data_IF_382315821720
#
_entry.id   IF_382315821720
#
_cell.length_a   1.000
_cell.length_b   1.000
_cell.length_c   1.000
_cell.angle_alpha   90.00
_cell.angle_beta   90.00
_cell.angle_gamma   90.00
#
_symmetry.space_group_name_H-M   'P 1'
#
loop_
_entity.id
_entity.type
_entity.pdbx_description
1 polymer ?
#
# COMPACT_ATOMS: atom_id res chain seq x y z
N UNK A 1 -23.12 28.76 34.52
CA UNK A 1 -23.66 26.89 34.54
C UNK A 1 -24.62 27.38 33.15
N UNK A 2 -25.32 28.34 32.87
CA UNK A 2 -26.30 27.75 32.01
C UNK A 2 -25.40 28.16 30.33
N UNK A 3 -24.46 29.02 30.40
CA UNK A 3 -23.61 28.74 29.53
C UNK A 3 -22.43 27.54 29.00
N UNK A 4 -22.56 27.40 30.46
CA UNK A 4 -21.40 25.89 30.23
C UNK A 4 -22.17 25.03 29.44
N UNK A 5 -23.03 24.71 30.47
CA UNK A 5 -24.55 23.70 29.39
C UNK A 5 -24.16 24.20 27.74
N UNK A 6 -24.28 24.96 27.54
CA UNK A 6 -24.50 25.32 25.88
C UNK A 6 -23.40 25.38 25.69
N UNK A 7 -22.01 25.25 26.16
CA UNK A 7 -20.79 25.03 25.54
C UNK A 7 -20.68 23.32 25.33
N UNK A 8 -20.99 22.30 26.30
CA UNK A 8 -21.12 21.26 26.97
C UNK A 8 -21.72 20.57 25.25
N UNK A 9 -23.28 21.20 25.04
CA UNK A 9 -23.91 20.69 24.31
C UNK A 9 -23.44 20.63 22.96
N UNK A 10 -22.52 22.33 22.63
CA UNK A 10 -22.19 22.35 21.17
C UNK A 10 -20.86 21.69 21.00
N UNK A 11 -20.09 21.36 22.41
CA UNK A 11 -18.60 20.60 22.15
C UNK A 11 -19.07 18.58 21.51
N UNK A 12 -20.42 18.35 22.12
CA UNK A 12 -20.58 17.28 21.63
C UNK A 12 -20.83 17.33 20.61
N UNK A 13 -21.80 18.09 19.64
CA UNK A 13 -21.72 17.97 18.21
C UNK A 13 -20.31 18.00 17.85
N UNK A 14 -19.49 18.78 18.30
CA UNK A 14 -18.38 18.96 16.97
C UNK A 14 -17.14 18.27 17.78
N UNK A 15 -17.36 17.24 18.76
CA UNK A 15 -16.58 16.03 18.99
C UNK A 15 -17.41 14.66 17.89
N UNK A 16 -18.36 15.12 17.61
CA UNK A 16 -19.06 13.83 16.46
C UNK A 16 -18.98 13.98 15.11
N UNK A 17 -17.97 15.70 14.94
CA UNK A 17 -18.13 16.24 13.28
C UNK A 17 -18.92 17.36 13.03
N UNK A 18 -19.94 17.54 14.01
CA UNK A 18 -21.27 18.74 13.56
C UNK A 18 -20.68 19.94 13.64
N UNK A 19 -19.64 20.27 12.94
CA UNK A 19 -18.79 21.51 13.81
C UNK A 19 -19.36 22.71 12.98
N UNK A 20 -20.26 23.05 12.66
CA UNK A 20 -21.39 24.17 12.17
C UNK A 20 -22.59 24.05 13.37
N UNK A 21 -22.64 23.02 13.90
CA UNK A 21 -23.95 22.96 14.98
C UNK A 21 -23.79 24.27 16.23
N UNK A 22 -25.03 24.68 16.67
CA UNK A 22 -24.79 25.78 18.09
C UNK A 22 -26.10 25.54 19.11
N UNK A 23 -25.90 25.28 20.17
CA UNK A 23 -26.72 25.41 21.16
C UNK A 23 -27.16 26.73 21.54
N UNK A 24 -28.68 27.39 21.13
CA UNK A 24 -28.54 28.36 21.85
C UNK A 24 -29.89 28.50 23.18
N UNK A 25 -29.73 29.43 23.74
CA UNK A 25 -30.94 29.81 25.13
C UNK A 25 -32.14 30.80 24.22
N UNK A 26 -33.35 30.16 24.07
CA UNK A 26 -34.41 31.11 23.36
C UNK A 26 -34.92 31.87 24.61
N UNK A 27 -35.39 32.88 23.88
CA UNK A 27 -36.05 34.38 24.96
C UNK A 27 -37.24 32.90 25.70
N UNK A 28 -37.16 33.06 27.16
CA UNK A 28 -38.17 32.14 27.70
C UNK A 28 -38.57 32.25 29.21
N UNK A 29 -39.39 32.21 29.64
CA UNK A 29 -39.69 32.25 31.47
C UNK A 29 -39.45 31.13 31.95
N UNK A 30 -38.63 31.10 32.94
CA UNK A 30 -38.20 30.05 34.04
C UNK A 30 -39.24 30.06 35.04
N UNK A 31 -40.30 30.64 35.04
CA UNK A 31 -41.14 30.69 36.44
C UNK A 31 -42.00 28.83 36.47
N UNK A 32 -41.63 28.36 35.31
CA UNK A 32 -42.41 27.00 35.22
C UNK A 32 -41.37 26.23 35.51
N UNK A 33 -40.09 25.93 35.99
CA UNK A 33 -38.77 25.35 35.92
C UNK A 33 -38.41 24.37 34.59
N UNK A 34 -38.84 24.84 33.81
CA UNK A 34 -38.50 24.20 32.31
C UNK A 34 -37.51 24.86 31.72
N UNK A 35 -36.59 24.59 31.04
CA UNK A 35 -35.51 25.25 30.45
C UNK A 35 -35.34 24.51 28.89
N UNK A 36 -35.97 25.55 27.92
CA UNK A 36 -35.36 25.81 26.67
C UNK A 36 -34.36 25.57 26.02
N UNK A 37 -33.78 24.82 25.53
CA UNK A 37 -32.46 24.43 24.67
C UNK A 37 -32.86 24.26 23.09
N UNK A 38 -32.68 25.57 21.88
CA UNK A 38 -32.51 24.96 20.82
C UNK A 38 -30.93 25.11 20.24
N UNK A 39 -31.20 23.75 19.87
CA UNK A 39 -30.19 23.72 18.67
C UNK A 39 -30.68 23.89 17.08
N UNK A 40 -29.45 24.59 16.84
CA UNK A 40 -29.39 25.20 15.53
C UNK A 40 -28.65 23.97 14.58
N UNK A 41 -28.73 22.78 14.03
CA UNK A 41 -28.25 22.09 13.28
C UNK A 41 -27.52 23.02 11.86
N UNK A 42 -26.08 22.65 11.95
CA UNK A 42 -25.50 23.73 10.45
C UNK A 42 -25.92 22.35 9.18
N UNK A 43 -26.68 22.74 8.32
CA UNK A 43 -26.63 21.94 6.93
C UNK A 43 -25.82 22.53 5.66
N UNK A 44 -25.48 21.21 5.16
CA UNK A 44 -24.33 21.03 3.60
C UNK A 44 -25.24 22.13 2.62
N UNK A 45 -25.60 23.09 2.21
CA UNK A 45 -25.64 23.44 0.95
C UNK A 45 -25.50 23.54 0.14
N UNK A 46 -23.94 22.88 -0.27
CA UNK A 46 -23.67 22.28 -1.36
C UNK A 46 -21.76 22.32 -1.32
N UNK A 47 -21.21 21.69 -2.48
CA UNK A 47 -19.83 21.81 -2.20
C UNK A 47 -19.99 22.16 -3.60
N UNK A 48 -18.39 22.97 -3.76
CA UNK A 48 -18.15 23.97 -4.98
C UNK A 48 -16.64 23.40 -4.93
N UNK A 49 -16.28 23.14 -6.15
CA UNK A 49 -14.67 22.92 -6.65
C UNK A 49 -14.67 22.22 -7.95
N UNK A 50 -15.33 23.05 -8.61
CA UNK A 50 -15.09 23.57 -10.20
C UNK A 50 -13.67 23.42 -11.17
N UNK A 51 -12.55 23.83 -10.11
CA UNK A 51 -11.39 24.54 -10.54
C UNK A 51 -10.61 22.64 -10.66
N UNK A 52 -11.05 22.14 -9.23
CA UNK A 52 -10.28 20.63 -8.97
C UNK A 52 -10.98 19.50 -9.13
N UNK A 53 -11.99 19.54 -9.55
CA UNK A 53 -12.95 18.44 -10.00
C UNK A 53 -14.31 18.65 -10.17
N UNK A 54 -14.52 17.91 -11.33
CA UNK A 54 -16.13 18.16 -11.89
C UNK A 54 -17.45 17.86 -10.73
N UNK A 55 -18.12 18.65 -11.20
CA UNK A 55 -19.62 18.22 -10.05
C UNK A 55 -19.90 16.75 -10.05
N UNK A 56 -19.81 15.95 -11.02
CA UNK A 56 -19.65 14.73 -11.09
C UNK A 56 -18.72 13.46 -10.34
N UNK A 57 -17.80 13.97 -10.56
CA UNK A 57 -16.01 13.77 -9.65
C UNK A 57 -16.96 14.22 -8.08
N UNK A 58 -17.07 15.36 -7.70
CA UNK A 58 -17.61 15.90 -6.68
C UNK A 58 -18.66 14.57 -5.80
N UNK A 59 -19.71 14.12 -6.71
CA UNK A 59 -20.59 13.69 -6.69
C UNK A 59 -20.53 12.20 -6.04
N UNK A 60 -19.50 11.31 -6.92
CA UNK A 60 -18.85 10.25 -6.64
C UNK A 60 -18.07 10.01 -5.12
N UNK A 61 -17.28 11.03 -5.25
CA UNK A 61 -16.56 11.14 -3.97
C UNK A 61 -16.88 11.27 -2.90
N UNK A 62 -18.21 12.00 -2.63
CA UNK A 62 -18.76 12.48 -1.29
C UNK A 62 -19.56 11.46 -0.77
N UNK A 63 -19.07 11.51 0.51
CA UNK A 63 -20.18 10.69 0.93
C UNK A 63 -21.46 11.55 1.49
N UNK A 64 -21.00 13.32 1.82
CA UNK A 64 -22.06 14.04 2.25
C UNK A 64 -23.22 14.89 0.88
N UNK A 65 -23.85 14.58 1.67
CA UNK A 65 -25.18 15.12 0.71
C UNK A 65 -26.02 16.57 0.84
N UNK A 66 -26.41 16.85 -0.07
CA UNK A 66 -26.70 18.45 0.29
C UNK A 66 -28.11 18.36 1.03
N UNK A 67 -28.39 19.32 1.93
CA UNK A 67 -29.82 19.51 2.76
C UNK A 67 -29.18 18.79 4.24
N UNK A 68 -28.27 17.78 4.13
CA UNK A 68 -28.43 17.39 5.52
C UNK A 68 -27.50 17.70 6.49
N UNK A 69 -27.21 17.32 7.72
CA UNK A 69 -26.88 17.82 8.51
C UNK A 69 -25.08 17.83 8.41
N UNK A 70 -24.99 19.22 8.09
CA UNK A 70 -23.18 18.79 7.94
C UNK A 70 -21.96 18.42 8.84
N UNK A 71 -21.86 16.92 8.14
CA UNK A 71 -20.41 16.34 9.28
C UNK A 71 -18.93 16.95 8.22
N UNK A 72 -18.21 17.16 9.46
CA UNK A 72 -16.74 17.45 9.06
C UNK A 72 -15.93 15.91 8.62
N UNK A 73 -16.55 14.79 8.77
CA UNK A 73 -15.62 13.66 8.61
C UNK A 73 -15.82 13.11 6.95
N UNK A 74 -17.14 13.83 6.41
CA UNK A 74 -17.71 13.13 5.66
C UNK A 74 -16.91 14.27 4.16
N UNK A 75 -16.50 15.43 4.89
CA UNK A 75 -16.11 16.60 4.12
C UNK A 75 -14.50 16.10 4.09
N UNK A 76 -14.02 15.44 5.28
CA UNK A 76 -12.21 14.66 5.34
C UNK A 76 -12.43 13.72 4.42
N UNK A 77 -13.05 13.18 4.02
CA UNK A 77 -13.23 12.05 3.47
C UNK A 77 -13.52 12.01 1.42
N UNK A 78 -14.26 12.89 1.29
CA UNK A 78 -14.42 13.74 0.27
C UNK A 78 -13.00 14.38 -0.44
N UNK A 79 -12.31 15.36 0.61
CA UNK A 79 -10.43 15.56 0.23
C UNK A 79 -10.06 14.14 -0.23
N UNK A 80 -10.16 13.60 0.92
CA UNK A 80 -9.30 12.17 0.80
C UNK A 80 -9.44 11.29 -0.96
N UNK A 81 -10.66 11.62 -1.00
CA UNK A 81 -10.87 10.63 -2.15
C UNK A 81 -10.12 11.45 -3.89
N UNK A 82 -10.60 12.65 -3.55
CA UNK A 82 -9.81 13.51 -4.43
C UNK A 82 -8.24 13.58 -4.37
N UNK A 83 -8.04 14.32 -3.00
CA UNK A 83 -6.75 14.20 -2.93
C UNK A 83 -5.42 12.77 -3.21
N UNK A 84 -6.34 11.38 -3.36
CA UNK A 84 -6.03 10.39 -4.06
C UNK A 84 -5.33 10.57 -5.13
N UNK A 85 -5.66 11.32 -6.26
CA UNK A 85 -5.17 12.08 -7.28
C UNK A 85 -4.16 12.91 -7.10
N UNK A 86 -2.83 12.38 -7.20
CA UNK A 86 -1.55 13.31 -7.19
C UNK A 86 -1.97 14.64 -7.78
N UNK A 87 -2.52 14.89 -8.92
CA UNK A 87 -2.50 15.94 -9.89
C UNK A 87 -3.99 16.75 -9.32
N UNK A 88 -4.37 16.94 -8.42
CA UNK A 88 -5.76 17.20 -7.71
C UNK A 88 -5.24 17.60 -6.40
N UNK A 89 -4.30 18.51 -5.96
CA UNK A 89 -4.45 18.90 -4.31
C UNK A 89 -5.36 19.96 -4.18
N UNK A 90 -6.17 19.12 -2.96
CA UNK A 90 -7.29 20.02 -2.81
C UNK A 90 -7.36 20.27 -1.21
N UNK A 91 -7.51 21.46 -1.02
CA UNK A 91 -7.86 21.67 0.48
C UNK A 91 -9.53 22.28 0.82
N UNK A 92 -9.61 22.13 2.06
CA UNK A 92 -11.07 22.10 2.38
C UNK A 92 -11.49 23.77 2.91
N UNK A 93 -12.67 24.45 2.78
CA UNK A 93 -12.99 25.77 3.86
C UNK A 93 -14.18 25.78 3.62
N UNK A 94 -15.22 25.95 4.07
CA UNK A 94 -16.07 25.85 4.92
C UNK A 94 -16.50 27.42 4.73
N UNK A 95 -17.54 27.71 4.46
CA UNK A 95 -17.89 29.39 4.02
C UNK A 95 -19.36 29.12 4.28
N UNK A 96 -19.66 30.63 4.68
CA UNK A 96 -21.53 30.64 5.17
C UNK A 96 -22.63 30.58 3.75
N UNK A 97 -23.34 29.63 4.17
CA UNK A 97 -24.75 29.60 3.18
C UNK A 97 -25.54 31.22 3.25
N UNK A 98 -26.62 30.26 2.48
CA UNK A 98 -27.32 31.81 2.30
C UNK A 98 -28.67 31.44 3.08
N UNK A 99 -29.25 30.03 4.32
CA UNK A 99 -30.10 30.17 5.27
C UNK A 99 -29.19 30.42 6.42
N UNK A 100 -30.02 30.26 7.23
CA UNK A 100 -29.66 30.14 9.03
C UNK A 100 -29.25 28.88 9.25
N UNK A 101 -27.71 28.79 9.39
CA UNK A 101 -26.93 27.43 10.09
C UNK A 101 -26.83 26.59 8.71
N UNK A 102 -26.90 27.39 7.41
CA UNK A 102 -26.30 26.98 5.83
C UNK A 102 -25.29 27.06 6.23
N UNK A 103 -24.46 26.37 5.44
CA UNK A 103 -22.80 26.31 5.28
C UNK A 103 -22.64 25.77 3.74
N UNK A 104 -21.57 26.03 3.11
CA UNK A 104 -21.30 25.74 1.64
C UNK A 104 -19.58 25.41 1.81
N UNK A 105 -19.51 24.37 1.08
CA UNK A 105 -17.79 23.72 0.98
C UNK A 105 -17.27 24.01 -0.38
N UNK A 106 -15.97 24.93 -0.31
CA UNK A 106 -15.32 25.14 -1.35
C UNK A 106 -14.09 24.18 -0.98
N UNK A 107 -13.68 23.78 -2.34
CA UNK A 107 -12.79 22.88 -2.53
C UNK A 107 -11.81 23.81 -3.03
N UNK A 108 -10.37 23.99 -2.53
CA UNK A 108 -9.19 25.02 -3.07
C UNK A 108 -7.95 24.20 -3.75
N UNK A 109 -7.37 24.52 -4.93
CA UNK A 109 -6.17 24.13 -5.04
C UNK A 109 -5.49 24.42 -6.63
N UNK A 110 -4.48 24.22 -6.95
CA UNK A 110 -4.08 24.15 -8.13
C UNK A 110 -4.09 22.72 -9.20
N UNK A 111 -4.48 22.68 -9.69
CA UNK A 111 -4.43 21.14 -10.25
C UNK A 111 -3.59 21.30 -11.24
N UNK A 112 -2.90 19.65 -11.22
CA UNK A 112 -1.26 19.60 -11.60
C UNK A 112 -1.69 18.63 -13.22
N UNK A 113 -0.64 18.35 -13.37
CA UNK A 113 -0.49 17.33 -15.19
C UNK A 113 -1.52 15.97 -14.71
N UNK A 114 -2.65 15.57 -15.05
CA UNK A 114 -3.27 14.76 -14.85
C UNK A 114 -2.38 12.83 -15.25
N UNK A 115 -1.50 13.00 -15.73
CA UNK A 115 -0.36 11.82 -16.39
C UNK A 115 0.98 12.13 -15.47
N UNK A 116 1.49 10.64 -15.38
CA UNK A 116 3.19 11.08 -14.88
C UNK A 116 3.66 10.02 -15.32
N UNK A 117 4.16 9.92 -16.14
CA UNK A 117 5.69 8.60 -16.45
C UNK A 117 6.55 8.37 -15.90
N UNK A 118 7.04 7.06 -15.45
CA UNK A 118 7.84 7.26 -14.85
C UNK A 118 9.07 5.79 -15.59
N UNK A 119 10.32 6.19 -15.81
CA UNK A 119 11.37 5.27 -16.50
C UNK A 119 12.47 5.12 -14.80
N UNK A 120 12.44 3.76 -15.06
CA UNK A 120 13.89 2.74 -14.13
C UNK A 120 14.58 2.04 -14.62
N UNK A 121 15.90 2.10 -13.55
CA UNK A 121 16.87 1.33 -14.02
C UNK A 121 17.61 0.91 -12.61
N UNK A 122 17.68 -0.11 -12.53
CA UNK A 122 18.06 -0.98 -11.15
C UNK A 122 18.38 -2.70 -11.33
N UNK A 123 19.44 -2.92 -10.54
CA UNK A 123 20.17 -4.24 -10.57
C UNK A 123 19.39 -5.35 -9.21
N UNK A 124 18.24 -4.82 -8.71
CA UNK A 124 17.33 -5.96 -7.44
C UNK A 124 16.73 -6.87 -7.95
N UNK A 125 17.17 -7.19 -9.45
CA UNK A 125 16.72 -8.64 -9.76
C UNK A 125 18.03 -10.05 -9.28
N UNK A 126 17.36 -10.81 -9.99
CA UNK A 126 18.37 -12.18 -9.36
C UNK A 126 18.71 -12.67 -10.58
N UNK A 127 20.29 -12.85 -10.68
CA UNK A 127 21.02 -13.46 -11.25
C UNK A 127 20.60 -15.02 -12.21
N UNK A 128 19.55 -15.54 -11.72
CA UNK A 128 19.46 -16.83 -12.20
C UNK A 128 18.14 -16.38 -13.35
N UNK A 129 17.48 -14.95 -13.20
CA UNK A 129 16.30 -14.72 -14.19
C UNK A 129 17.10 -13.55 -15.02
N UNK A 130 17.99 -12.91 -14.40
CA UNK A 130 18.76 -11.14 -14.63
C UNK A 130 18.43 -10.40 -13.49
N UNK A 131 19.70 -10.10 -13.64
CA UNK A 131 19.75 -9.02 -12.29
C UNK A 131 19.90 -7.78 -12.73
N UNK A 132 19.79 -6.96 -13.53
CA UNK A 132 20.01 -5.63 -14.55
C UNK A 132 18.72 -5.24 -14.90
N UNK A 133 17.39 -4.79 -14.31
CA UNK A 133 16.16 -4.53 -14.44
C UNK A 133 15.81 -3.22 -15.18
N UNK A 134 14.76 -2.93 -15.94
CA UNK A 134 14.12 -1.80 -16.57
C UNK A 134 12.84 -1.77 -15.76
N UNK A 135 11.98 -0.83 -15.91
CA UNK A 135 10.85 -0.64 -15.47
C UNK A 135 10.32 0.68 -15.98
N UNK A 136 8.80 0.44 -16.57
CA UNK A 136 8.51 2.12 -16.82
C UNK A 136 6.87 2.16 -16.76
N UNK A 137 6.35 3.20 -16.17
CA UNK A 137 5.17 3.51 -15.50
C UNK A 137 4.25 4.73 -16.24
N UNK A 138 3.48 4.10 -16.51
CA UNK A 138 2.10 5.25 -16.58
C UNK A 138 1.12 5.49 -15.51
N UNK A 139 0.42 6.88 -14.70
CA UNK A 139 -0.43 7.02 -13.89
C UNK A 139 -0.87 8.04 -14.36
N UNK A 140 -2.03 7.48 -14.36
CA UNK A 140 -3.19 8.98 -15.16
C UNK A 140 -4.37 9.10 -13.85
N UNK A 141 -4.62 10.22 -13.81
CA UNK A 141 -5.66 10.59 -12.72
C UNK A 141 -6.74 11.09 -13.75
N UNK A 142 -7.95 10.65 -13.01
CA UNK A 142 -8.92 11.11 -13.42
C UNK A 142 -9.87 10.52 -15.38
N UNK A 143 -8.84 9.53 -16.00
CA UNK A 143 -9.42 9.51 -17.26
C UNK A 143 -10.45 9.38 -18.05
N UNK A 144 -11.54 9.28 -16.75
CA UNK A 144 -13.14 8.89 -17.13
C UNK A 144 -14.04 10.18 -16.46
N UNK A 145 -13.18 10.90 -15.99
CA UNK A 145 -13.98 12.15 -15.43
C UNK A 145 -14.81 11.56 -14.09
N UNK A 146 -14.13 10.75 -13.78
CA UNK A 146 -14.99 9.65 -12.24
C UNK A 146 -14.36 10.08 -10.94
N UNK A 147 -13.62 10.56 -10.64
CA UNK A 147 -12.24 10.68 -10.04
C UNK A 147 -11.38 9.60 -9.71
N UNK A 148 -11.77 8.90 -11.38
CA UNK A 148 -10.72 7.33 -11.20
C UNK A 148 -9.20 7.31 -11.36
N UNK A 149 -8.64 6.50 -11.30
CA UNK A 149 -7.40 6.41 -11.19
C UNK A 149 -6.75 4.96 -12.22
N UNK A 150 -5.29 5.43 -13.15
CA UNK A 150 -5.44 4.29 -13.96
C UNK A 150 -3.87 4.24 -13.62
N UNK A 151 -3.37 3.05 -13.59
CA UNK A 151 -1.94 2.40 -13.61
C UNK A 151 -1.63 1.70 -14.44
N UNK A 152 -0.42 1.92 -15.30
CA UNK A 152 0.00 0.83 -15.96
C UNK A 152 1.56 0.57 -15.88
N UNK A 153 2.18 -0.38 -15.54
CA UNK A 153 3.74 -1.15 -15.47
C UNK A 153 3.88 -2.00 -16.49
N UNK A 154 4.98 -1.89 -16.95
CA UNK A 154 6.12 -2.55 -17.42
C UNK A 154 7.24 -2.91 -16.77
N UNK A 155 8.08 -3.99 -17.20
CA UNK A 155 9.38 -4.29 -16.46
C UNK A 155 9.90 -5.27 -17.56
N UNK A 156 11.41 -5.32 -16.72
CA UNK A 156 11.53 -6.76 -17.12
C UNK A 156 13.59 -6.72 -17.51
N UNK A 157 14.10 -7.88 -17.54
CA UNK A 157 15.39 -7.84 -18.02
C UNK A 157 15.92 -7.24 -18.87
N UNK A 158 16.84 -5.99 -18.53
CA UNK A 158 17.50 -5.01 -19.72
C UNK A 158 18.81 -5.34 -20.00
N UNK A 159 19.33 -6.60 -19.86
CA UNK A 159 20.42 -7.74 -20.57
C UNK A 159 19.89 -8.90 -21.52
N UNK A 160 19.92 -8.58 -22.53
CA UNK A 160 19.19 -9.82 -23.49
C UNK A 160 20.04 -11.14 -23.22
N UNK A 161 19.75 -12.15 -22.52
CA UNK A 161 20.00 -13.07 -22.54
C UNK A 161 19.15 -14.67 -22.64
N UNK A 162 19.24 -15.49 -23.66
CA UNK A 162 18.67 -16.23 -24.27
C UNK A 162 18.16 -17.77 -23.14
N UNK A 163 18.92 -17.49 -22.32
CA UNK A 163 18.87 -18.83 -20.95
C UNK A 163 18.58 -17.76 -20.20
N UNK A 164 18.13 -16.76 -19.83
CA UNK A 164 17.96 -15.60 -18.51
C UNK A 164 16.90 -14.74 -19.20
N UNK A 165 16.06 -14.80 -18.52
CA UNK A 165 14.81 -13.65 -18.59
C UNK A 165 13.81 -13.27 -17.64
N UNK A 166 13.37 -12.43 -18.10
CA UNK A 166 12.41 -11.91 -16.69
C UNK A 166 11.62 -10.34 -17.42
N UNK A 167 9.85 -10.98 -17.41
CA UNK A 167 9.19 -9.39 -18.11
C UNK A 167 8.04 -9.81 -16.73
N UNK A 168 7.19 -8.20 -16.42
CA UNK A 168 6.18 -7.89 -15.75
C UNK A 168 5.68 -6.87 -16.60
N UNK A 169 4.28 -7.42 -16.46
CA UNK A 169 3.08 -5.83 -16.67
C UNK A 169 1.95 -5.97 -15.66
N UNK A 170 1.41 -4.74 -15.26
CA UNK A 170 0.59 -4.38 -14.77
C UNK A 170 -0.35 -3.97 -15.31
N UNK A 171 -1.51 -3.92 -14.58
CA UNK A 171 -2.39 -2.35 -14.97
C UNK A 171 -3.66 -2.79 -13.68
N UNK A 172 -3.79 -1.40 -12.82
CA UNK A 172 -4.54 -1.56 -12.15
C UNK A 172 -5.95 0.24 -12.35
N UNK A 173 -6.95 -0.04 -11.70
CA UNK A 173 -7.74 1.10 -12.11
C UNK A 173 -8.45 1.08 -10.99
N UNK A 174 -9.11 2.04 -10.56
CA UNK A 174 -9.44 2.22 -9.52
C UNK A 174 -10.51 3.48 -9.11
N UNK A 175 -11.52 3.49 -8.51
CA UNK A 175 -12.63 4.31 -8.23
C UNK A 175 -13.25 4.38 -7.20
N UNK A 176 -13.49 5.72 -6.81
CA UNK A 176 -14.25 6.41 -5.46
C UNK A 176 -15.87 6.25 -5.53
N UNK A 177 -15.84 5.88 -4.25
CA UNK A 177 -17.59 5.99 -4.06
C UNK A 177 -18.17 6.43 -2.60
N UNK A 178 -17.99 7.44 -2.05
CA UNK A 178 -18.13 8.05 -0.68
C UNK A 178 -17.06 7.55 0.21
N UNK A 179 -17.74 6.52 0.80
CA UNK A 179 -17.19 5.79 2.03
C UNK A 179 -16.42 4.60 1.70
N UNK A 180 -17.04 4.46 0.30
CA UNK A 180 -15.86 3.22 -0.57
C UNK A 180 -15.19 3.44 -1.51
N UNK A 181 -13.92 2.96 -1.83
CA UNK A 181 -13.32 2.48 -2.39
C UNK A 181 -13.24 1.18 -4.06
N UNK A 182 -13.46 1.17 -4.83
CA UNK A 182 -13.24 -0.02 -5.98
C UNK A 182 -12.09 0.17 -6.28
N UNK A 183 -11.72 -1.65 -6.61
CA UNK A 183 -10.31 -1.20 -7.47
C UNK A 183 -10.56 -3.00 -8.16
N UNK A 184 -9.85 -3.02 -9.48
CA UNK A 184 -9.41 -4.01 -10.10
C UNK A 184 -7.68 -3.74 -10.62
N UNK A 185 -7.34 -4.96 -10.39
CA UNK A 185 -5.66 -4.93 -10.74
C UNK A 185 -5.72 -6.72 -11.26
N UNK A 186 -4.68 -6.11 -12.61
CA UNK A 186 -4.18 -7.13 -13.12
C UNK A 186 -2.74 -7.54 -13.16
N UNK A 187 -2.18 -8.29 -13.22
CA UNK A 187 -0.46 -9.00 -13.49
C UNK A 187 -0.07 -9.95 -13.84
N UNK A 188 0.97 -9.75 -14.63
CA UNK A 188 1.69 -10.92 -14.85
C UNK A 188 3.12 -10.74 -15.16
N UNK A 189 3.85 -11.71 -14.81
CA UNK A 189 4.95 -11.80 -14.62
C UNK A 189 5.21 -13.58 -15.85
N UNK A 190 6.57 -13.27 -15.93
CA UNK A 190 7.37 -13.95 -16.98
C UNK A 190 8.68 -14.61 -16.77
N UNK A 191 9.05 -15.61 -16.49
CA UNK A 191 10.18 -15.81 -16.25
C UNK A 191 11.19 -17.09 -16.88
N UNK A 192 12.37 -17.08 -17.46
CA UNK A 192 13.12 -18.15 -17.99
C UNK A 192 14.11 -17.98 -17.06
N UNK A 193 15.04 -19.21 -16.91
CA UNK A 193 15.93 -19.38 -16.39
C UNK A 193 16.88 -20.71 -16.46
N UNK A 194 18.20 -21.16 -16.46
CA UNK A 194 18.87 -21.81 -16.89
C UNK A 194 19.34 -22.54 -15.44
N UNK A 195 18.73 -24.08 -15.56
CA UNK A 195 19.29 -24.72 -13.83
C UNK A 195 20.10 -25.70 -14.23
N UNK A 196 21.19 -26.15 -13.26
CA UNK A 196 22.14 -27.06 -13.34
C UNK A 196 21.40 -28.16 -12.88
N UNK A 197 20.90 -29.89 -13.46
CA UNK A 197 20.80 -30.95 -12.34
C UNK A 197 21.36 -31.43 -12.46
N UNK A 198 21.74 -32.99 -12.07
CA UNK A 198 22.41 -33.88 -11.92
C UNK A 198 22.65 -33.96 -13.46
N UNK A 199 23.63 -33.78 -13.81
CA UNK A 199 24.43 -34.41 -15.13
C UNK A 199 24.20 -33.39 -16.34
N UNK A 200 23.48 -32.52 -16.36
CA UNK A 200 23.35 -31.87 -17.36
C UNK A 200 22.27 -30.49 -17.30
N UNK A 201 22.63 -29.33 -17.71
CA UNK A 201 21.57 -28.19 -17.52
C UNK A 201 20.08 -28.63 -18.49
N UNK A 202 18.99 -27.70 -17.91
CA UNK A 202 17.72 -27.59 -18.17
C UNK A 202 17.07 -26.13 -18.41
N UNK A 203 16.36 -25.85 -19.51
CA UNK A 203 15.98 -24.09 -19.07
C UNK A 203 14.65 -25.20 -18.37
N UNK A 204 14.31 -23.84 -17.60
CA UNK A 204 13.32 -23.53 -16.99
C UNK A 204 12.48 -22.17 -16.90
N UNK A 205 11.28 -22.36 -17.53
CA UNK A 205 10.55 -21.41 -17.30
C UNK A 205 8.94 -21.22 -17.34
N UNK A 206 8.19 -19.78 -16.51
CA UNK A 206 6.95 -19.99 -15.81
C UNK A 206 6.39 -18.46 -16.30
N UNK A 207 5.42 -18.71 -16.30
CA UNK A 207 4.14 -17.39 -16.62
C UNK A 207 3.30 -17.49 -15.02
N UNK A 208 2.70 -15.99 -14.65
CA UNK A 208 1.81 -16.51 -14.05
C UNK A 208 0.90 -15.39 -14.14
N UNK A 209 -0.39 -15.29 -14.16
CA UNK A 209 -1.55 -14.11 -14.35
C UNK A 209 -2.11 -14.02 -12.70
N UNK A 210 -2.52 -13.28 -12.42
CA UNK A 210 -3.23 -12.70 -11.23
C UNK A 210 -4.66 -11.46 -11.83
N UNK A 211 -5.26 -11.78 -11.51
CA UNK A 211 -6.60 -10.83 -11.57
C UNK A 211 -7.27 -10.87 -10.00
N UNK A 212 -7.49 -9.29 -9.77
CA UNK A 212 -7.67 -9.14 -8.50
C UNK A 212 -8.59 -8.16 -8.62
N UNK A 213 -10.12 -8.24 -8.02
CA UNK A 213 -11.14 -7.05 -7.37
C UNK A 213 -11.04 -6.93 -5.94
N UNK A 214 -11.22 -5.77 -5.23
CA UNK A 214 -10.89 -5.20 -4.25
C UNK A 214 -12.26 -4.19 -3.98
N UNK A 215 -12.67 -4.12 -2.90
CA UNK A 215 -13.91 -2.93 -2.12
C UNK A 215 -13.39 -2.33 -0.88
N UNK A 216 -12.85 -1.10 -0.81
CA UNK A 216 -12.70 -0.99 0.47
C UNK A 216 -13.79 -0.14 1.33
N UNK A 217 -13.91 0.14 2.78
CA UNK A 217 -14.74 0.77 3.20
C UNK A 217 -13.98 1.21 4.55
N UNK A 218 -14.02 2.56 4.24
CA UNK A 218 -13.81 3.37 5.80
C UNK A 218 -15.18 3.29 6.74
N UNK A 219 -15.10 2.48 7.65
CA UNK A 219 -16.11 2.14 8.84
C UNK A 219 -16.02 3.40 10.06
N UNK A 220 -14.66 4.19 10.44
CA UNK A 220 -14.86 4.86 11.49
C UNK A 220 -13.74 6.11 11.09
N UNK A 221 -13.68 7.01 11.17
CA UNK A 221 -12.89 8.05 10.91
C UNK A 221 -12.82 9.17 12.63
N UNK A 222 -11.99 9.76 13.04
CA UNK A 222 -11.99 10.89 13.55
C UNK A 222 -10.52 11.77 13.23
N UNK A 223 -10.33 12.63 13.99
CA UNK A 223 -9.24 13.48 13.59
C UNK A 223 -7.41 12.86 13.63
N UNK A 224 -7.58 11.66 14.15
CA UNK A 224 -6.35 11.26 14.01
C UNK A 224 -5.92 9.96 13.80
N UNK A 225 -7.80 8.97 13.53
CA UNK A 225 -7.52 7.74 13.35
C UNK A 225 -8.78 7.82 12.15
N UNK A 226 -8.19 6.12 11.57
CA UNK A 226 -9.45 5.91 10.74
C UNK A 226 -9.50 4.14 10.47
N UNK A 227 -10.12 3.49 10.54
CA UNK A 227 -10.97 2.08 10.63
C UNK A 227 -11.47 1.59 9.02
N UNK A 228 -11.02 0.65 8.49
CA UNK A 228 -11.56 0.48 7.52
C UNK A 228 -11.61 -1.26 7.43
N UNK A 229 -12.58 -1.76 6.57
CA UNK A 229 -12.38 -2.98 5.85
C UNK A 229 -12.42 -3.00 4.81
N UNK A 230 -11.75 -4.22 4.17
CA UNK A 230 -11.36 -4.93 2.67
C UNK A 230 -12.25 -6.02 2.80
N UNK A 231 -12.79 -6.22 1.54
CA UNK A 231 -13.38 -7.34 1.08
C UNK A 231 -12.70 -7.85 -0.46
N UNK A 232 -11.97 -8.77 -0.65
CA UNK A 232 -11.33 -8.65 -2.08
C UNK A 232 -11.27 -10.33 -2.92
N UNK A 233 -11.45 -10.79 -3.99
CA UNK A 233 -11.28 -11.77 -4.83
C UNK A 233 -10.24 -11.69 -5.55
N UNK A 234 -9.38 -12.69 -5.57
CA UNK A 234 -7.92 -12.55 -6.44
C UNK A 234 -8.55 -14.27 -7.35
N UNK A 235 -7.84 -14.39 -8.51
CA UNK A 235 -7.64 -15.28 -9.80
C UNK A 235 -6.12 -15.24 -9.99
N UNK A 236 -5.55 -16.32 -9.40
CA UNK A 236 -4.02 -16.46 -9.83
C UNK A 236 -4.28 -17.99 -10.79
N UNK A 237 -3.59 -17.65 -12.18
CA UNK A 237 -3.27 -18.83 -12.59
C UNK A 237 -1.74 -18.66 -12.98
N UNK A 238 -1.02 -19.96 -12.48
CA UNK A 238 0.47 -20.56 -12.53
C UNK A 238 0.78 -21.57 -14.00
N UNK A 239 2.11 -20.88 -14.55
CA UNK A 239 1.74 -22.52 -15.72
C UNK A 239 3.71 -22.47 -15.68
N UNK A 240 3.98 -23.17 -15.33
CA UNK A 240 5.55 -23.41 -15.15
C UNK A 240 5.99 -24.83 -16.04
N UNK A 241 6.99 -24.83 -16.87
CA UNK A 241 7.81 -25.68 -17.77
C UNK A 241 9.58 -25.74 -17.43
N UNK A 242 9.78 -27.41 -17.56
CA UNK A 242 10.79 -27.99 -17.92
C UNK A 242 11.03 -28.02 -19.34
N UNK A 243 12.02 -27.79 -20.38
CA UNK A 243 12.36 -28.22 -21.71
C UNK A 243 11.07 -28.52 -22.27
N UNK A 244 10.49 -26.77 -22.45
CA UNK A 244 8.66 -26.76 -23.17
C UNK A 244 7.76 -27.91 -22.80
N UNK A 245 8.23 -28.84 -21.48
CA UNK A 245 7.03 -29.45 -20.89
C UNK A 245 6.53 -29.29 -19.88
N UNK A 246 4.81 -28.88 -20.03
CA UNK A 246 4.30 -28.51 -18.94
C UNK A 246 4.22 -29.28 -17.16
N UNK A 247 4.70 -28.65 -16.19
CA UNK A 247 4.81 -29.26 -14.85
C UNK A 247 3.66 -29.14 -13.99
N UNK A 248 2.68 -30.39 -14.38
CA UNK A 248 1.55 -29.99 -14.24
C UNK A 248 1.27 -29.44 -12.43
N UNK A 249 2.00 -29.91 -11.60
CA UNK A 249 2.52 -30.15 -10.09
C UNK A 249 2.57 -28.72 -9.69
N UNK A 250 3.15 -28.07 -10.33
CA UNK A 250 3.77 -26.85 -10.00
C UNK A 250 3.08 -25.46 -10.62
N UNK A 251 2.22 -26.05 -11.54
CA UNK A 251 1.45 -24.92 -12.27
C UNK A 251 -0.18 -24.77 -11.53
N UNK A 252 -0.45 -24.01 -10.81
CA UNK A 252 -1.23 -24.39 -9.60
C UNK A 252 -2.56 -23.34 -10.01
N UNK A 253 -3.63 -23.16 -10.25
CA UNK A 253 -4.76 -21.88 -10.46
C UNK A 253 -5.32 -22.18 -9.24
N UNK A 254 -5.57 -20.90 -8.53
CA UNK A 254 -5.67 -20.60 -7.72
C UNK A 254 -6.76 -19.25 -7.68
N UNK A 255 -8.02 -19.58 -6.52
CA UNK A 255 -8.69 -18.52 -6.00
C UNK A 255 -9.12 -18.29 -5.18
N UNK A 256 -8.85 -16.84 -4.79
CA UNK A 256 -8.95 -16.65 -3.07
C UNK A 256 -9.87 -15.51 -2.84
N UNK A 257 -11.01 -16.01 -1.49
CA UNK A 257 -11.46 -14.47 -1.01
C UNK A 257 -10.62 -14.21 -0.12
N UNK A 258 -10.85 -12.85 0.45
CA UNK A 258 -9.57 -12.12 1.13
C UNK A 258 -10.66 -11.44 1.94
N UNK A 259 -10.62 -10.74 3.16
CA UNK A 259 -10.85 -10.04 4.30
C UNK A 259 -10.20 -9.31 4.87
N UNK A 260 -9.93 -8.06 5.00
CA UNK A 260 -9.27 -7.29 5.61
C UNK A 260 -9.33 -6.03 6.48
N UNK A 261 -8.88 -5.93 7.76
CA UNK A 261 -9.23 -4.79 8.42
C UNK A 261 -7.83 -3.93 8.66
N UNK A 262 -7.94 -2.83 8.10
CA UNK A 262 -7.21 -1.81 8.39
C UNK A 262 -7.42 -0.98 9.79
N UNK A 263 -6.33 -0.58 10.23
CA UNK A 263 -6.45 0.85 10.97
C UNK A 263 -4.94 1.69 11.76
N UNK A 264 -5.56 3.18 10.87
CA UNK A 264 -4.20 3.78 10.88
C UNK A 264 -4.74 4.92 12.04
N UNK A 265 -3.37 5.55 12.81
CA UNK A 265 -3.51 6.30 14.21
C UNK A 265 -2.53 7.50 14.08
N UNK A 266 -2.90 8.47 14.13
CA UNK A 266 -1.40 9.31 14.56
C UNK A 266 -0.95 9.88 16.52
N UNK A 267 0.44 9.68 16.61
CA UNK A 267 0.57 9.39 17.88
C UNK A 267 1.43 10.40 18.24
N UNK A 268 0.98 11.57 18.22
CA UNK A 268 1.55 13.07 18.25
C UNK A 268 1.96 13.16 16.79
N UNK A 269 3.54 13.23 16.63
CA UNK A 269 4.25 12.89 15.29
C UNK A 269 4.41 11.59 14.54
N UNK A 270 4.19 10.61 15.38
CA UNK A 270 4.26 9.45 14.89
C UNK A 270 3.09 9.12 14.30
N UNK A 271 3.30 7.83 13.41
CA UNK A 271 2.22 7.37 12.46
C UNK A 271 2.35 5.82 12.56
N UNK A 272 1.00 5.17 12.85
CA UNK A 272 0.72 3.87 13.22
C UNK A 272 -0.25 3.20 12.41
N UNK A 273 0.67 2.03 11.57
CA UNK A 273 -0.84 1.11 10.64
C UNK A 273 -0.64 -0.23 10.89
N UNK A 274 -1.87 -0.70 11.31
CA UNK A 274 -1.78 -2.05 11.50
C UNK A 274 -3.34 -2.44 10.17
N UNK A 275 -2.25 -3.37 9.59
CA UNK A 275 -3.41 -4.19 8.90
C UNK A 275 -3.55 -5.59 9.10
N UNK A 276 -4.80 -6.13 9.42
CA UNK A 276 -5.06 -7.98 9.37
C UNK A 276 -5.95 -8.16 8.35
N UNK A 277 -5.29 -9.66 7.93
CA UNK A 277 -5.99 -10.44 6.74
C UNK A 277 -6.43 -11.46 6.96
N UNK A 278 -7.14 -12.26 6.60
CA UNK A 278 -7.91 -13.52 6.10
C UNK A 278 -7.96 -13.58 4.82
N UNK A 279 -7.28 -15.08 4.17
CA UNK A 279 -7.56 -14.83 3.02
C UNK A 279 -8.01 -16.74 3.01
N UNK A 280 -9.13 -17.21 2.47
CA UNK A 280 -9.67 -18.25 2.24
C UNK A 280 -9.54 -18.45 0.79
N UNK A 281 -8.58 -19.75 0.51
CA UNK A 281 -8.98 -20.44 -1.36
C UNK A 281 -9.90 -21.45 -0.90
N UNK A 282 -10.33 -21.03 -2.02
CA UNK A 282 -11.85 -21.54 -2.51
C UNK A 282 -11.74 -22.61 -4.19
N UNK A 283 -12.64 -23.26 -3.60
CA UNK A 283 -13.27 -23.90 -5.22
C UNK A 283 -13.56 -23.47 -6.14
N UNK A 284 -13.46 -22.40 -6.87
CA UNK A 284 -14.25 -21.54 -7.95
C UNK A 284 -12.99 -21.17 -8.65
N UNK A 285 -13.83 -20.83 -10.19
CA UNK A 285 -13.16 -20.50 -11.80
C UNK A 285 -11.70 -21.90 -11.73
N UNK A 286 -12.16 -22.87 -11.90
CA UNK A 286 -11.41 -24.17 -12.04
C UNK A 286 -10.23 -24.07 -11.43
N UNK A 287 -10.45 -23.41 -10.11
CA UNK A 287 -9.08 -23.49 -9.03
C UNK A 287 -8.65 -25.22 -8.93
N UNK A 288 -7.75 -25.37 -9.21
CA UNK A 288 -6.99 -26.82 -9.10
C UNK A 288 -6.74 -27.18 -7.55
N UNK A 289 -6.86 -28.77 -6.93
CA UNK A 289 -6.19 -29.38 -6.44
C UNK A 289 -5.04 -30.04 -7.03
N UNK A 290 -3.59 -29.83 -6.42
CA UNK A 290 -2.78 -30.75 -6.97
C UNK A 290 -2.52 -31.92 -5.69
N UNK A 291 -3.75 -32.53 -5.46
CA UNK A 291 -3.70 -33.39 -4.57
C UNK A 291 -3.16 -35.14 -5.79
N UNK A 292 -1.91 -35.07 -5.50
CA UNK A 292 -1.34 -36.42 -6.13
C UNK A 292 -1.32 -37.51 -5.52
N UNK A 293 -2.41 -38.77 -5.51
CA UNK A 293 -3.11 -39.87 -4.83
C UNK A 293 -3.00 -40.06 -3.86
N UNK A 294 -3.92 -39.52 -2.94
CA UNK A 294 -3.88 -39.15 -1.64
C UNK A 294 -2.71 -39.03 -0.76
N UNK A 295 -1.45 -38.29 -1.20
CA UNK A 295 -0.71 -38.05 0.07
C UNK A 295 -1.15 -36.53 0.05
N UNK A 296 0.06 -36.33 1.12
CA UNK A 296 0.15 -34.54 1.50
C UNK A 296 0.31 -33.54 0.37
N UNK A 297 -0.34 -32.44 0.05
CA UNK A 297 0.13 -31.65 -1.04
C UNK A 297 -0.36 -30.72 -0.76
N UNK A 298 -0.22 -29.22 -1.87
CA UNK A 298 -1.12 -28.19 -1.67
C UNK A 298 -2.51 -28.28 -1.74
N UNK A 299 -2.99 -27.90 -1.27
CA UNK A 299 -4.93 -27.58 -1.57
C UNK A 299 -5.41 -26.33 -2.38
N UNK A 300 -6.34 -26.21 -3.00
CA UNK A 300 -6.53 -25.13 -3.18
C UNK A 300 -7.82 -24.53 -2.16
N UNK A 301 -8.02 -25.27 -1.45
CA UNK A 301 -8.96 -24.64 0.01
C UNK A 301 -7.50 -24.46 1.05
N UNK A 302 -7.45 -23.67 1.55
CA UNK A 302 -6.62 -23.22 2.63
C UNK A 302 -6.59 -21.81 3.00
N UNK A 303 -6.79 -22.16 4.66
CA UNK A 303 -6.47 -20.20 5.48
C UNK A 303 -5.27 -20.06 5.39
N UNK A 304 -5.44 -18.58 5.43
CA UNK A 304 -4.05 -17.47 5.59
C UNK A 304 -4.25 -16.46 6.50
N UNK A 305 -3.55 -16.13 7.51
CA UNK A 305 -3.72 -14.89 8.19
C UNK A 305 -2.26 -14.34 7.67
N UNK A 306 -2.84 -12.76 7.76
CA UNK A 306 -1.41 -12.06 7.80
C UNK A 306 -1.39 -10.61 8.63
N UNK A 307 -0.49 -9.99 8.62
CA UNK A 307 -0.23 -9.00 9.62
C UNK A 307 0.24 -8.23 8.95
N UNK A 308 0.18 -6.80 9.11
CA UNK A 308 1.41 -5.70 8.87
C UNK A 308 1.45 -4.27 9.84
N UNK A 309 2.10 -4.41 10.50
CA UNK A 309 2.21 -2.99 10.88
C UNK A 309 3.14 -2.16 10.89
N UNK A 310 2.94 -1.08 10.77
CA UNK A 310 3.56 0.15 10.47
C UNK A 310 4.04 1.08 11.25
N UNK A 311 5.15 1.71 11.63
CA UNK A 311 5.50 2.45 12.74
C UNK A 311 6.31 3.85 11.70
N UNK A 312 6.32 5.28 11.59
CA UNK A 312 6.59 6.11 11.15
C UNK A 312 6.78 7.41 12.39
N UNK A 313 8.00 7.09 12.68
CA UNK A 313 8.54 8.73 13.61
C UNK A 313 9.27 9.92 13.17
N UNK A 314 9.07 10.57 12.01
CA UNK A 314 9.64 11.96 12.03
C UNK A 314 10.24 12.55 13.36
N UNK A 315 11.51 12.90 13.25
CA UNK A 315 11.97 13.57 14.38
C UNK A 315 12.84 14.60 13.90
N UNK A 316 13.43 15.66 14.62
CA UNK A 316 14.67 16.72 14.77
C UNK A 316 15.67 16.01 16.14
N UNK A 317 17.11 15.68 15.58
CA UNK A 317 18.27 15.90 16.39
C UNK A 317 19.07 16.90 15.76
N UNK A 318 19.54 17.88 16.56
CA UNK A 318 20.78 18.85 16.95
C UNK A 318 20.33 19.75 15.54
N UNK A 319 19.03 19.92 15.11
CA UNK A 319 18.45 20.78 14.13
C UNK A 319 18.82 20.08 12.49
N UNK A 320 18.92 18.65 12.89
CA UNK A 320 18.49 17.91 11.34
C UNK A 320 17.73 16.74 11.53
N UNK A 321 17.08 16.85 10.19
CA UNK A 321 15.69 16.10 10.12
C UNK A 321 16.14 14.31 10.05
N UNK A 322 15.30 13.80 10.74
CA UNK A 322 15.74 12.21 10.83
C UNK A 322 13.96 11.69 11.43
N UNK A 323 13.93 10.43 10.53
CA UNK A 323 12.88 9.38 10.64
C UNK A 323 13.54 8.29 11.05
N UNK A 324 12.49 7.85 11.85
CA UNK A 324 12.68 6.36 11.67
C UNK A 324 11.27 5.20 11.81
N UNK A 325 11.89 4.42 10.26
CA UNK A 325 10.69 3.45 10.22
C UNK A 325 10.83 1.97 10.64
N UNK A 326 9.88 1.36 10.95
CA UNK A 326 9.71 0.24 11.41
C UNK A 326 8.36 -0.59 10.71
N UNK A 327 8.72 -1.64 10.12
CA UNK A 327 7.68 -2.28 9.44
C UNK A 327 7.97 -3.73 9.91
N UNK A 328 6.46 -4.18 10.14
CA UNK A 328 6.47 -5.95 10.25
C UNK A 328 5.66 -6.14 9.76
N UNK A 329 6.43 -7.53 8.72
CA UNK A 329 4.71 -8.38 8.27
C UNK A 329 4.96 -9.80 8.79
N UNK A 330 4.29 -9.95 8.67
CA UNK A 330 3.32 -11.77 9.33
C UNK A 330 2.62 -12.81 8.57
N UNK A 331 2.72 -14.06 8.15
CA UNK A 331 2.01 -15.03 7.71
C UNK A 331 1.70 -16.00 8.45
N UNK A 332 0.64 -16.71 8.46
CA UNK A 332 0.13 -18.21 9.23
C UNK A 332 -0.86 -18.24 8.53
N UNK A 333 -0.45 -19.98 8.22
CA UNK A 333 -1.33 -20.66 7.63
C UNK A 333 -0.80 -22.03 8.25
N UNK A 334 -1.59 -23.13 8.80
CA UNK A 334 -1.60 -24.37 9.15
C UNK A 334 -1.36 -25.00 7.76
N UNK A 335 -2.28 -24.88 6.53
CA UNK A 335 -2.24 -25.51 5.17
C UNK A 335 -1.01 -25.68 5.06
N UNK A 336 -0.50 -26.54 3.43
CA UNK A 336 0.35 -26.58 2.96
C UNK A 336 0.13 -25.12 1.60
N UNK A 337 0.75 -24.54 1.79
CA UNK A 337 0.45 -23.52 0.57
C UNK A 337 1.17 -23.93 -0.47
N UNK A 338 0.73 -23.37 -1.74
CA UNK A 338 0.96 -23.52 -2.99
C UNK A 338 2.21 -22.32 -3.06
N UNK A 339 3.31 -22.61 -4.00
CA UNK A 339 4.45 -21.28 -3.50
C UNK A 339 3.96 -19.99 -3.92
N UNK A 340 3.00 -19.97 -4.86
CA UNK A 340 2.76 -18.18 -5.35
C UNK A 340 2.11 -17.71 -3.76
N UNK A 341 1.75 -18.70 -2.90
CA UNK A 341 0.89 -17.99 -1.16
C UNK A 341 1.58 -17.93 -0.27
N UNK A 342 3.06 -18.76 -0.74
CA UNK A 342 3.73 -18.79 0.62
C UNK A 342 4.50 -17.15 0.88
N UNK A 343 4.89 -17.02 2.27
CA UNK A 343 5.57 -15.97 2.28
C UNK A 343 7.30 -16.15 1.89
N UNK A 344 7.73 -15.37 1.38
CA UNK A 344 9.20 -15.58 1.33
C UNK A 344 10.07 -14.68 1.85
N UNK A 345 11.28 -14.72 2.40
CA UNK A 345 12.41 -13.56 3.24
C UNK A 345 13.65 -13.94 2.62
N UNK A 346 14.27 -12.59 2.63
CA UNK A 346 15.19 -12.57 1.80
C UNK A 346 15.29 -11.33 0.59
N UNK A 347 16.44 -10.71 -0.13
CA UNK A 347 16.05 -9.44 -0.99
C UNK A 347 15.80 -7.95 -0.56
N UNK A 348 15.70 -7.51 -1.37
CA UNK A 348 15.66 -5.66 -0.98
C UNK A 348 14.15 -5.35 -0.28
N UNK A 349 13.29 -5.94 -0.52
CA UNK A 349 11.89 -5.78 -0.02
C UNK A 349 11.55 -6.51 1.93
N UNK A 350 12.41 -7.06 2.19
CA UNK A 350 12.38 -8.18 3.25
C UNK A 350 13.69 -7.90 4.01
N UNK A 351 14.60 -8.89 4.28
CA UNK A 351 15.68 -8.98 4.86
C UNK A 351 16.69 -7.95 3.82
N UNK A 352 17.32 -7.24 3.87
CA UNK A 352 18.47 -6.74 3.11
C UNK A 352 19.62 -7.06 3.31
N UNK A 353 20.39 -7.51 2.60
CA UNK A 353 21.46 -8.34 3.11
C UNK A 353 21.39 -9.69 2.24
N UNK A 354 20.23 -10.32 1.58
CA UNK A 354 20.38 -11.46 0.79
C UNK A 354 19.94 -10.87 -0.46
N UNK A 355 20.20 -11.22 -1.82
CA UNK A 355 19.60 -11.09 -3.30
C UNK A 355 19.59 -12.65 -3.77
N UNK A 356 20.25 -13.36 -4.02
CA UNK A 356 20.09 -14.85 -4.82
C UNK A 356 19.51 -15.73 -4.40
N UNK A 357 19.50 -15.76 -2.40
CA UNK A 357 19.39 -16.52 -1.43
C UNK A 357 18.03 -15.92 -0.51
N UNK A 358 17.28 -16.94 -0.34
CA UNK A 358 15.49 -16.82 0.07
C UNK A 358 14.97 -17.74 0.96
N UNK A 359 14.38 -17.71 2.03
CA UNK A 359 13.96 -18.71 2.72
C UNK A 359 12.37 -18.45 2.07
N UNK A 360 11.55 -19.14 1.80
CA UNK A 360 9.84 -19.81 2.02
C UNK A 360 8.76 -20.48 2.44
N UNK A 361 8.20 -20.29 3.45
CA UNK A 361 7.65 -20.85 3.95
C UNK A 361 5.84 -20.60 4.53
N UNK A 362 5.28 -21.78 4.70
CA UNK A 362 3.94 -21.65 4.65
C UNK A 362 3.64 -20.54 5.99
N UNK A 363 4.23 -20.13 7.09
CA UNK A 363 4.38 -19.30 8.49
C UNK A 363 5.89 -18.56 8.66
N UNK A 364 5.54 -17.54 8.50
CA UNK A 364 6.97 -16.52 9.28
C UNK A 364 6.78 -15.31 8.74
N UNK A 365 7.88 -14.03 9.07
CA UNK A 365 7.56 -13.12 8.70
C UNK A 365 9.16 -12.35 8.90
N UNK A 366 9.18 -10.74 8.50
CA UNK A 366 10.18 -10.02 8.73
C UNK A 366 9.74 -8.51 9.31
N UNK A 367 10.80 -8.21 9.93
CA UNK A 367 11.04 -7.07 10.85
C UNK A 367 11.84 -6.10 10.32
N UNK A 368 11.47 -4.85 9.91
CA UNK A 368 12.79 -3.93 9.06
C UNK A 368 12.56 -2.76 9.85
N UNK A 369 13.92 -2.33 10.36
CA UNK A 369 13.95 -0.91 10.90
C UNK A 369 15.14 -0.16 10.13
N UNK A 370 14.87 1.21 9.90
CA UNK A 370 15.35 1.97 8.93
C UNK A 370 15.43 3.51 9.90
N UNK A 371 16.85 4.00 10.38
CA UNK A 371 16.91 5.17 10.55
C UNK A 371 17.42 5.76 9.33
N UNK A 372 16.45 7.15 9.08
CA UNK A 372 17.13 7.84 7.79
C UNK A 372 16.97 9.47 7.62
N UNK A 373 18.26 9.92 7.91
CA UNK A 373 18.51 11.27 7.36
C UNK A 373 18.28 11.95 6.25
N UNK A 374 18.02 13.20 6.39
CA UNK A 374 17.67 13.90 5.01
C UNK A 374 17.95 15.30 5.84
N UNK A 375 18.83 15.59 4.41
CA UNK A 375 19.35 17.68 4.21
C UNK A 375 18.39 18.09 2.81
N UNK A 376 18.28 18.96 2.81
CA UNK A 376 18.02 19.66 1.08
C UNK A 376 19.73 20.17 1.22
N UNK A 377 19.46 20.53 -0.14
CA UNK A 377 20.58 20.82 -1.00
C UNK A 377 20.88 22.25 -1.38
N UNK A 378 21.65 22.92 -0.65
CA UNK A 378 22.01 24.23 -0.53
C UNK A 378 22.53 24.92 -1.98
N UNK A 379 23.27 23.99 -2.28
CA UNK A 379 24.33 24.33 -3.48
C UNK A 379 23.23 24.46 -4.83
N UNK A 380 23.27 26.19 -5.12
CA UNK A 380 22.13 26.71 -6.23
C UNK A 380 22.46 26.25 -7.68
N UNK A 381 23.70 25.80 -8.15
CA UNK A 381 23.99 25.02 -9.61
C UNK A 381 23.05 23.26 -9.13
N UNK A 382 23.15 22.68 -8.17
CA UNK A 382 22.75 21.54 -8.22
C UNK A 382 20.94 21.26 -7.71
N UNK A 383 20.32 21.74 -7.70
CA UNK A 383 19.17 22.45 -7.03
C UNK A 383 18.19 21.90 -8.27
N UNK A 384 18.20 22.24 -9.90
CA UNK A 384 17.33 21.79 -10.63
C UNK A 384 17.86 20.11 -10.56
N UNK A 385 18.88 19.55 -10.25
CA UNK A 385 18.93 18.42 -10.87
C UNK A 385 18.12 17.40 -9.46
N UNK A 386 19.16 18.11 -8.02
CA UNK A 386 19.05 17.12 -6.74
C UNK A 386 18.79 18.31 -5.97
N UNK A 387 17.26 17.79 -5.34
CA UNK A 387 16.83 18.77 -4.21
C UNK A 387 16.61 18.74 -2.77
N UNK A 388 17.65 17.24 -2.68
CA UNK A 388 17.26 16.38 -1.41
C UNK A 388 18.31 15.50 -1.47
N UNK A 389 19.46 15.33 -0.25
CA UNK A 389 20.01 13.69 -0.49
C UNK A 389 20.22 13.25 1.30
N UNK A 390 20.10 12.04 1.20
CA UNK A 390 19.66 11.28 2.42
C UNK A 390 20.73 10.07 2.60
N UNK A 391 20.73 9.47 3.98
CA UNK A 391 21.76 8.28 4.33
C UNK A 391 20.82 7.73 5.18
N UNK A 392 20.54 6.58 4.89
CA UNK A 392 19.76 5.64 5.91
C UNK A 392 20.66 4.35 6.35
N UNK A 393 19.87 4.10 7.51
CA UNK A 393 20.91 2.80 8.18
C UNK A 393 19.80 1.49 8.18
N UNK A 394 19.91 0.59 8.00
CA UNK A 394 19.11 -0.53 8.19
C UNK A 394 19.32 -1.63 9.07
N UNK A 395 18.32 -1.81 9.28
CA UNK A 395 18.97 -3.70 10.23
C UNK A 395 17.13 -4.27 10.37
N UNK A 396 17.36 -5.59 9.61
CA UNK A 396 16.07 -6.30 8.94
C UNK A 396 16.28 -7.62 10.02
N UNK A 397 15.62 -8.27 10.39
CA UNK A 397 15.10 -9.55 10.73
C UNK A 397 14.04 -10.38 10.07
N UNK A 398 14.21 -11.80 9.94
CA UNK A 398 13.64 -12.31 9.11
C UNK A 398 13.26 -13.82 9.75
N UNK A 399 11.98 -14.64 9.91
CA UNK A 399 12.25 -15.59 9.87
C UNK A 399 11.04 -16.59 9.46
N UNK A 400 11.34 -17.96 8.24
CA UNK A 400 10.39 -18.99 8.28
C UNK A 400 10.15 -20.22 9.34
N UNK A 401 9.23 -20.32 9.66
CA UNK A 401 8.96 -21.27 11.07
C UNK A 401 8.70 -22.87 10.17
N UNK A 402 9.48 -23.56 10.45
CA UNK A 402 9.44 -25.28 10.23
C UNK A 402 8.10 -25.60 10.18
N UNK A 403 7.92 -26.51 9.32
CA UNK A 403 6.71 -27.46 9.07
C UNK A 403 7.02 -28.72 8.64
N UNK A 404 6.39 -29.75 8.64
CA UNK A 404 6.77 -30.94 8.23
C UNK A 404 6.50 -31.29 6.65
N UNK A 405 6.14 -30.41 5.81
CA UNK A 405 6.62 -30.16 4.47
C UNK A 405 7.67 -29.13 4.08
N UNK A 406 8.33 -28.63 4.98
CA UNK A 406 9.65 -27.96 4.99
C UNK A 406 10.91 -27.46 6.25
N UNK A 407 10.83 -29.03 6.67
CA UNK A 407 11.76 -29.30 7.71
C UNK A 407 13.34 -28.78 7.54
N UNK A 408 13.67 -28.18 6.10
CA UNK A 408 14.98 -28.31 5.91
C UNK A 408 15.36 -26.46 5.43
N UNK A 409 14.27 -26.10 5.24
CA UNK A 409 14.28 -24.10 4.19
C UNK A 409 13.81 -23.45 5.41
N UNK A 410 13.39 -23.75 6.49
CA UNK A 410 13.37 -22.75 7.97
C UNK A 410 14.35 -22.00 8.52
N UNK A 411 14.08 -21.01 9.31
CA UNK A 411 15.38 -20.75 9.81
C UNK A 411 15.13 -19.29 9.79
N UNK A 412 16.47 -18.76 10.63
CA UNK A 412 16.28 -16.62 10.65
C UNK A 412 17.62 -16.09 9.47
N UNK A 413 17.19 -14.74 9.32
CA UNK A 413 17.27 -14.35 8.75
C UNK A 413 17.82 -12.97 9.02
N UNK A 414 19.14 -12.65 9.34
CA UNK A 414 19.23 -11.13 9.40
C UNK A 414 20.05 -10.68 8.30
N UNK A 415 19.83 -9.00 8.64
CA UNK A 415 21.14 -7.93 7.42
C UNK A 415 20.71 -6.42 7.88
N UNK A 416 21.70 -6.13 7.83
CA UNK A 416 22.11 -4.81 7.42
C UNK A 416 22.44 -3.66 6.23
N UNK A 417 22.29 -2.72 6.60
CA UNK A 417 22.59 -1.84 5.21
C UNK A 417 22.54 -0.78 5.51
N UNK A 418 23.39 0.06 4.29
CA UNK A 418 23.53 1.44 4.41
C UNK A 418 23.08 2.09 2.94
N UNK A 419 22.31 3.18 2.74
CA UNK A 419 21.97 3.57 1.90
C UNK A 419 22.38 4.93 1.43
N UNK A 420 22.62 5.53 0.58
CA UNK A 420 23.02 6.79 -0.27
C UNK A 420 21.43 7.07 -1.07
N UNK A 421 21.13 8.05 -1.05
CA UNK A 421 19.75 9.09 -1.96
C UNK A 421 20.03 10.24 -2.44
N UNK A 422 19.63 10.50 -3.47
CA UNK A 422 19.66 11.80 -3.80
C UNK A 422 18.49 11.96 -4.63
N UNK A 423 17.67 12.78 -4.25
CA UNK A 423 16.21 13.19 -5.08
C UNK A 423 16.14 14.23 -5.74
N UNK A 424 15.67 14.55 -6.80
CA UNK A 424 15.12 15.91 -7.12
C UNK A 424 13.85 16.01 -8.12
N UNK A 425 13.57 16.89 -9.06
CA UNK A 425 12.27 17.38 -9.62
C UNK A 425 11.93 15.83 -10.34
N UNK A 426 12.55 15.59 -10.72
CA UNK A 426 12.61 14.59 -12.31
C UNK A 426 13.62 13.18 -12.41
N UNK A 427 14.62 13.66 -11.04
CA UNK A 427 15.32 12.13 -11.13
C UNK A 427 15.41 11.85 -9.81
N UNK A 428 15.58 10.39 -9.40
CA UNK A 428 15.88 9.60 -7.43
C UNK A 428 17.19 8.98 -8.38
N UNK A 429 18.06 8.96 -7.07
CA UNK A 429 18.94 7.78 -7.33
C UNK A 429 19.22 7.71 -6.13
N UNK A 430 19.59 6.33 -5.52
CA UNK A 430 19.80 5.52 -4.76
C UNK A 430 21.17 4.12 -4.79
N UNK A 431 21.96 4.08 -3.79
CA UNK A 431 22.95 3.09 -3.50
C UNK A 431 22.61 2.57 -2.30
N UNK A 432 22.78 1.32 -2.20
CA UNK A 432 22.15 0.48 -0.83
C UNK A 432 23.75 -0.48 -1.11
N UNK A 433 24.43 -0.69 0.20
CA UNK A 433 25.11 -1.56 0.61
C UNK A 433 24.92 -2.59 1.78
N UNK A 434 24.52 -3.53 1.62
CA UNK A 434 23.77 -4.47 2.50
C UNK A 434 24.67 -5.44 2.89
N UNK A 435 24.55 -6.21 3.52
CA UNK A 435 25.51 -7.16 4.08
C UNK A 435 23.88 -8.27 5.47
N UNK A 436 24.30 -9.78 4.73
CA UNK A 436 24.02 -10.53 5.37
C UNK A 436 24.53 -11.00 6.76
N UNK A 437 23.66 -11.05 7.62
CA UNK A 437 24.41 -11.64 9.16
C UNK A 437 24.27 -12.67 9.96
N UNK A 438 23.33 -13.04 9.90
CA UNK A 438 22.58 -14.62 10.55
C UNK A 438 21.82 -15.52 8.89
N UNK A 439 22.36 -16.29 9.06
CA UNK A 439 21.29 -17.30 8.12
C UNK A 439 21.62 -18.77 8.65
N UNK A 440 20.83 -19.60 8.52
CA UNK A 440 20.41 -21.19 8.80
C UNK A 440 21.45 -21.81 7.58
N UNK A 441 21.89 -23.12 7.88
CA UNK A 441 22.92 -24.06 6.93
C UNK A 441 21.90 -24.08 6.10
N UNK A 442 21.01 -23.74 5.36
CA UNK A 442 20.71 -24.13 4.43
C UNK A 442 20.81 -22.68 3.42
N UNK A 443 21.27 -22.15 3.69
CA UNK A 443 21.50 -20.54 3.11
C UNK A 443 23.35 -21.08 3.12
N UNK A 444 23.83 -21.61 1.82
CA UNK A 444 25.40 -21.62 1.95
C UNK A 444 26.58 -20.73 2.12
N UNK A 445 25.94 -19.38 1.87
CA UNK A 445 26.72 -18.40 1.85
C UNK A 445 26.27 -17.10 2.28
N UNK A 446 27.40 -16.37 2.77
CA UNK A 446 26.98 -15.02 3.11
C UNK A 446 27.39 -14.22 1.80
N UNK A 447 26.17 -13.10 1.91
CA UNK A 447 26.12 -12.16 0.48
C UNK A 447 26.37 -11.26 0.91
N UNK A 448 26.57 -9.90 0.20
CA UNK A 448 27.28 -8.55 0.30
C UNK A 448 26.53 -8.02 -0.74
N UNK A 449 25.47 -8.18 -1.07
CA UNK A 449 24.53 -7.19 -2.54
C UNK A 449 25.14 -5.47 -2.20
N UNK A 450 25.04 -5.25 -3.43
CA UNK A 450 25.06 -3.51 -3.99
C UNK A 450 23.81 -3.32 -4.64
N UNK A 451 23.21 -2.22 -4.46
CA UNK A 451 21.77 -1.64 -4.77
C UNK A 451 22.01 -0.83 -5.51
N UNK A 452 21.49 -0.50 -6.88
CA UNK A 452 21.98 0.52 -7.56
C UNK A 452 20.36 0.99 -8.51
N UNK A 453 20.00 2.32 -7.93
CA UNK A 453 18.42 2.38 -8.53
C UNK A 453 19.15 3.75 -9.11
N UNK A 454 17.94 3.78 -10.22
CA UNK A 454 18.25 5.42 -10.82
C UNK A 454 16.43 5.71 -11.44
N UNK A 455 15.66 6.22 -11.02
CA UNK A 455 14.18 6.95 -11.28
C UNK A 455 14.42 8.15 -12.23
N UNK A 456 13.36 7.93 -13.37
CA UNK A 456 13.20 8.88 -14.28
C UNK A 456 11.45 9.53 -14.01
N UNK A 457 11.19 10.34 -13.58
CA UNK A 457 9.66 10.67 -13.65
C UNK A 457 9.36 12.22 -14.28
N UNK A 458 8.59 12.22 -15.07
CA UNK A 458 7.87 13.56 -15.78
C UNK A 458 6.34 13.83 -15.64
#
# INVERSE_FOLDING_TARGET
>A
RLNDLLKAITQHYIDRGYVTSRAYLPQQDLADGELDVIVVEGRLEGVEGSAIASDRELALASPAQTGEPLNLRELEQLVEQINRLPSRPAELELVPGSDVGGSRVQLKGEPGKPWRVGFNRHNDGQRSTGEQQWGASLEWDSPLGLADQLSLRAGGDAVSDRWRHSANQSFAYSLPYGWWSFSYAYSQSYYRMRTQGQGFPFVSDGESKTHQLRADRVLHRDSISKTGLSLGLAHLETRNYIENALLGSSSPRITETQLGFNHGRRLGSAFVNLDLGWQQGIGALDAKNSRIDGKSGTNARYDKYSLTASYLQPFQLLGENLSFDSLINYQRSEDELNSPQRISIGGLSSVRGFKDQSLSGNSGGYWRNQLRWTRPVDWAPLQPFVRQYGLAFAYDLGQIQGDRNNARSHGRLSGNALEFSARGPNLAVSLTFARSLERPDVIERQEHPIYARIDLFY
#
